data_IF_212588995392
#
_entry.id   IF_212588995392
#
_cell.length_a   1.000
_cell.length_b   1.000
_cell.length_c   1.000
_cell.angle_alpha   90.00
_cell.angle_beta   90.00
_cell.angle_gamma   90.00
#
_symmetry.space_group_name_H-M   'P 1'
#
loop_
_entity.id
_entity.type
_entity.pdbx_description
1 polymer ?
#
# COMPACT_ATOMS: atom_id res chain seq x y z
N UNK A 1 -2.09 17.59 -15.71
CA UNK A 1 -2.56 16.66 -15.25
C UNK A 1 -2.60 15.36 -16.52
N UNK A 2 -1.89 13.93 -16.91
CA UNK A 2 -2.37 13.53 -17.79
C UNK A 2 -3.72 12.55 -17.19
N UNK A 3 -4.59 12.48 -16.93
CA UNK A 3 -5.73 11.86 -16.19
C UNK A 3 -5.73 10.44 -17.23
N UNK A 4 -5.89 10.47 -18.54
CA UNK A 4 -6.31 9.33 -19.90
C UNK A 4 -4.85 8.46 -19.14
N UNK A 5 -3.84 8.52 -18.83
CA UNK A 5 -2.69 7.77 -18.86
C UNK A 5 -2.80 7.17 -17.19
N UNK A 6 -3.05 8.00 -16.02
CA UNK A 6 -2.89 7.73 -14.77
C UNK A 6 -3.97 7.18 -14.39
N UNK A 7 -5.35 7.14 -15.37
CA UNK A 7 -6.42 5.78 -15.14
C UNK A 7 -6.16 4.88 -15.83
N UNK A 8 -5.04 4.58 -16.86
CA UNK A 8 -4.90 3.00 -17.40
C UNK A 8 -3.88 2.70 -16.17
N UNK A 9 -3.40 3.37 -15.79
CA UNK A 9 -2.10 2.74 -14.66
C UNK A 9 -2.87 2.52 -13.74
N UNK A 10 -3.85 2.82 -13.27
CA UNK A 10 -4.25 2.29 -11.86
C UNK A 10 -5.36 1.62 -12.30
N UNK A 11 -6.17 1.38 -13.28
CA UNK A 11 -6.96 0.11 -13.52
C UNK A 11 -6.13 -0.64 -13.50
N UNK A 12 -4.79 -1.03 -14.11
CA UNK A 12 -4.06 -1.89 -15.09
C UNK A 12 -3.56 -2.57 -13.56
N UNK A 13 -3.24 -1.50 -12.64
CA UNK A 13 -2.56 -1.69 -10.75
C UNK A 13 -3.94 -2.62 -10.37
N UNK A 14 -5.17 -2.20 -9.93
CA UNK A 14 -6.08 -2.14 -9.43
C UNK A 14 -6.66 -4.00 -9.93
N UNK A 15 -6.58 -4.13 -11.29
CA UNK A 15 -7.31 -5.53 -12.08
C UNK A 15 -6.09 -6.43 -12.10
N UNK A 16 -4.62 -6.18 -11.74
CA UNK A 16 -3.89 -7.16 -11.83
C UNK A 16 -4.10 -8.47 -11.03
N UNK A 17 -4.20 -9.40 -11.41
CA UNK A 17 -4.58 -10.92 -10.42
C UNK A 17 -5.58 -10.58 -9.84
N UNK A 18 -6.79 -10.03 -10.48
CA UNK A 18 -8.00 -9.43 -9.64
C UNK A 18 -7.90 -8.80 -8.54
N UNK A 19 -7.26 -8.03 -8.47
CA UNK A 19 -6.65 -7.34 -7.26
C UNK A 19 -6.58 -8.10 -5.70
N UNK A 20 -5.97 -9.20 -6.16
CA UNK A 20 -4.92 -9.99 -4.82
C UNK A 20 -3.50 -9.82 -4.81
N UNK A 21 -3.42 -8.47 -4.57
CA UNK A 21 -2.08 -8.12 -4.35
C UNK A 21 -2.07 -7.00 -2.65
N UNK A 22 -1.21 -7.40 -1.88
CA UNK A 22 -0.63 -6.72 -0.88
C UNK A 22 -0.95 -5.01 -1.13
N UNK A 23 -0.07 -4.36 -1.98
CA UNK A 23 -0.33 -3.39 -2.51
C UNK A 23 -1.33 -2.84 -3.71
N UNK A 24 -2.78 -3.52 -3.98
CA UNK A 24 -3.56 -3.03 -4.74
C UNK A 24 -4.26 -1.88 -4.16
N UNK A 25 -4.17 -0.89 -5.32
CA UNK A 25 -4.79 0.35 -4.89
C UNK A 25 -5.65 0.62 -4.68
N UNK A 26 -6.83 0.34 -3.31
CA UNK A 26 -8.02 0.48 -2.83
C UNK A 26 -8.33 1.82 -2.36
N UNK A 27 -7.76 2.58 -2.32
CA UNK A 27 -7.62 4.12 -1.81
C UNK A 27 -7.47 5.19 -3.13
N UNK A 28 -7.97 5.77 -3.31
CA UNK A 28 -7.95 6.86 -4.22
C UNK A 28 -8.43 8.55 -4.00
N UNK A 29 -7.46 8.95 -3.54
CA UNK A 29 -8.11 10.66 -3.25
C UNK A 29 -7.12 11.55 -4.26
N UNK A 30 -8.77 12.37 -4.46
CA UNK A 30 -8.94 12.87 -6.38
C UNK A 30 -9.21 14.51 -5.52
N UNK A 31 -8.79 15.23 -6.00
CA UNK A 31 -9.83 16.59 -6.12
C UNK A 31 -11.15 16.80 -6.32
N UNK A 32 -11.84 17.36 -6.31
CA UNK A 32 -13.10 17.90 -6.77
C UNK A 32 -13.07 18.18 -8.27
N UNK A 33 -12.56 18.78 -8.41
CA UNK A 33 -12.06 19.65 -9.93
C UNK A 33 -11.48 18.80 -10.73
N UNK A 34 -11.28 17.76 -10.38
CA UNK A 34 -10.53 16.25 -11.35
C UNK A 34 -11.48 15.21 -11.06
N UNK A 35 -12.41 14.88 -10.12
CA UNK A 35 -13.31 13.63 -10.02
C UNK A 35 -13.98 12.66 -11.02
N UNK A 36 -14.76 13.61 -11.99
CA UNK A 36 -15.49 13.48 -12.98
C UNK A 36 -14.78 12.89 -13.90
N UNK A 37 -14.01 14.22 -14.40
CA UNK A 37 -12.99 13.15 -15.64
C UNK A 37 -12.18 12.36 -15.60
N UNK A 38 -11.61 12.32 -14.21
CA UNK A 38 -11.02 11.01 -13.54
C UNK A 38 -11.72 9.53 -13.53
N UNK A 39 -13.20 9.61 -13.07
CA UNK A 39 -14.16 8.49 -13.05
C UNK A 39 -14.54 8.32 -14.45
N UNK A 40 -14.46 9.32 -15.40
CA UNK A 40 -15.15 9.45 -16.70
C UNK A 40 -13.58 7.85 -17.70
N UNK A 41 -12.56 8.24 -17.63
CA UNK A 41 -11.22 8.22 -17.86
C UNK A 41 -11.17 5.94 -17.09
N UNK A 42 -11.51 6.51 -16.16
CA UNK A 42 -11.66 4.47 -15.45
C UNK A 42 -12.56 4.16 -15.48
N UNK A 43 -13.63 4.89 -16.28
CA UNK A 43 -15.01 3.82 -16.18
C UNK A 43 -15.19 3.47 -17.63
N UNK A 44 -14.10 4.45 -18.68
CA UNK A 44 -13.21 3.33 -20.10
C UNK A 44 -12.72 2.58 -20.15
N UNK A 45 -11.56 2.53 -19.06
CA UNK A 45 -10.68 1.34 -18.90
C UNK A 45 -11.45 0.75 -18.35
N UNK A 46 -12.16 0.50 -17.34
CA UNK A 46 -12.59 -0.78 -17.02
C UNK A 46 -14.03 -1.39 -17.68
N UNK A 47 -13.95 -0.92 -19.13
CA UNK A 47 -15.23 -1.56 -20.00
C UNK A 47 -14.73 -2.49 -20.49
N UNK A 48 -13.47 -3.06 -20.89
CA UNK A 48 -13.20 -4.07 -21.61
C UNK A 48 -12.37 -5.19 -20.01
N UNK A 49 -12.59 -4.90 -19.33
CA UNK A 49 -11.84 -6.01 -17.81
C UNK A 49 -13.03 -6.71 -17.76
N UNK A 50 -12.96 -8.12 -18.04
CA UNK A 50 -13.25 -9.25 -17.40
C UNK A 50 -13.10 -9.90 -16.24
N UNK A 51 -14.12 -9.75 -15.59
CA UNK A 51 -14.05 -10.97 -14.37
C UNK A 51 -13.43 -12.13 -14.86
N UNK A 52 -12.30 -12.69 -13.44
CA UNK A 52 -11.53 -13.82 -13.53
C UNK A 52 -11.69 -14.51 -12.24
N UNK A 53 -11.01 -15.70 -12.63
CA UNK A 53 -11.34 -16.20 -11.14
C UNK A 53 -10.31 -15.91 -10.22
N UNK A 54 -10.29 -15.91 -8.67
CA UNK A 54 -10.12 -15.81 -7.19
C UNK A 54 -9.29 -17.11 -7.15
N UNK A 55 -7.93 -16.31 -6.60
CA UNK A 55 -7.26 -17.85 -5.50
C UNK A 55 -8.38 -18.86 -4.74
N UNK A 56 -9.45 -18.45 -4.30
CA UNK A 56 -9.77 -19.19 -3.63
C UNK A 56 -11.31 -18.54 -3.59
N UNK A 57 -12.29 -20.05 -3.19
CA UNK A 57 -14.22 -19.71 -3.44
C UNK A 57 -14.29 -19.02 -2.04
N UNK A 58 -13.40 -19.19 -0.92
CA UNK A 58 -13.66 -18.47 0.49
C UNK A 58 -13.06 -16.60 0.34
N UNK A 59 -12.14 -16.14 -0.43
CA UNK A 59 -11.53 -15.27 -1.17
C UNK A 59 -12.72 -14.51 -2.03
N UNK A 60 -12.79 -14.82 -2.56
CA UNK A 60 -14.32 -14.40 -3.58
C UNK A 60 -15.62 -14.24 -2.91
N UNK A 61 -16.04 -15.08 -2.10
CA UNK A 61 -17.26 -15.13 -0.91
C UNK A 61 -16.83 -14.23 -0.17
N UNK A 62 -15.99 -13.60 0.19
CA UNK A 62 -15.23 -12.74 1.34
C UNK A 62 -15.28 -11.37 0.66
N UNK A 63 -15.02 -11.22 -1.03
CA UNK A 63 -14.82 -10.29 -1.51
C UNK A 63 -16.30 -9.42 -1.46
N UNK A 64 -17.09 -10.64 -2.11
CA UNK A 64 -18.64 -10.19 -2.36
C UNK A 64 -19.35 -9.79 -1.40
N UNK A 65 -19.09 -10.75 0.00
CA UNK A 65 -19.95 -9.89 1.04
C UNK A 65 -19.66 -8.77 1.65
N UNK A 66 -18.10 -8.57 1.56
CA UNK A 66 -17.40 -6.53 1.68
C UNK A 66 -18.08 -5.39 0.55
N UNK A 67 -18.02 -6.12 -0.71
CA UNK A 67 -18.67 -5.38 -1.49
C UNK A 67 -20.44 -5.43 -1.17
N UNK A 68 -21.50 -6.27 -0.89
CA UNK A 68 -22.56 -6.40 -0.72
C UNK A 68 -22.84 -5.25 1.07
N UNK A 69 -21.83 -5.70 1.80
CA UNK A 69 -21.72 -4.55 2.65
C UNK A 69 -21.78 -3.53 2.69
N UNK A 70 -20.74 -2.94 2.06
CA UNK A 70 -20.34 -1.40 1.30
C UNK A 70 -21.68 -0.94 0.32
N UNK A 71 -22.17 -1.76 -0.48
CA UNK A 71 -23.42 -1.39 -0.90
C UNK A 71 -24.58 -0.90 -0.15
N UNK A 72 -24.57 -1.34 1.49
CA UNK A 72 -26.26 -1.08 2.20
C UNK A 72 -25.07 0.88 2.71
N UNK A 73 -24.51 1.30 2.36
CA UNK A 73 -23.75 2.80 3.09
C UNK A 73 -24.49 3.60 1.99
N UNK A 74 -25.47 4.28 2.19
CA UNK A 74 -25.76 5.70 1.58
C UNK A 74 -25.15 6.28 1.29
N UNK A 75 -23.81 6.77 1.97
CA UNK A 75 -22.65 7.52 1.67
C UNK A 75 -21.72 7.48 0.33
N UNK A 76 -21.90 5.85 -0.16
CA UNK A 76 -21.49 5.47 -1.10
C UNK A 76 -22.06 5.66 -2.43
N UNK A 77 -21.69 6.25 -3.07
CA UNK A 77 -21.74 6.27 -4.80
C UNK A 77 -21.25 5.31 -5.57
N UNK A 78 -22.12 4.28 -6.05
CA UNK A 78 -21.43 3.15 -6.90
C UNK A 78 -21.18 3.86 -8.45
N UNK A 79 -19.70 3.81 -9.23
CA UNK A 79 -19.35 3.91 -10.32
C UNK A 79 -19.53 2.44 -11.09
N UNK A 80 -18.99 1.21 -10.41
CA UNK A 80 -19.19 -0.21 -10.68
C UNK A 80 -19.73 -0.96 -9.76
N UNK A 81 -20.55 -1.66 -10.22
CA UNK A 81 -20.78 -2.50 -8.99
C UNK A 81 -20.27 -3.83 -9.32
N UNK A 82 -19.57 -4.68 -8.71
CA UNK A 82 -19.42 -6.23 -8.65
C UNK A 82 -20.40 -6.91 -8.85
N UNK A 83 -20.30 -8.10 -10.25
CA UNK A 83 -21.01 -8.28 -10.49
C UNK A 83 -20.94 -9.99 -10.05
N UNK A 84 -21.77 -10.66 -9.20
CA UNK A 84 -21.15 -12.16 -8.78
C UNK A 84 -21.85 -13.24 -9.09
N UNK A 85 -21.96 -13.01 -10.75
CA UNK A 85 -21.99 -14.31 -11.55
C UNK A 85 -21.40 -15.45 -11.44
N UNK A 86 -20.72 -15.96 -11.10
CA UNK A 86 -19.35 -16.91 -11.26
C UNK A 86 -19.13 -16.78 -9.27
N UNK A 87 -19.21 -17.45 -8.78
CA UNK A 87 -19.38 -17.76 -7.49
C UNK A 87 -17.33 -18.03 -7.07
N UNK A 88 -16.69 -17.99 -8.21
CA UNK A 88 -15.06 -17.72 -8.05
C UNK A 88 -14.67 -16.66 -9.03
N UNK A 89 -15.57 -16.27 -9.27
CA UNK A 89 -14.87 -14.86 -10.49
C UNK A 89 -15.53 -13.53 -9.53
N UNK A 90 -13.66 -13.31 -9.13
CA UNK A 90 -13.77 -11.72 -8.59
C UNK A 90 -13.76 -10.84 -9.99
N UNK A 91 -14.78 -10.04 -9.58
CA UNK A 91 -15.07 -8.73 -10.81
C UNK A 91 -15.05 -6.95 -10.12
N UNK A 92 -14.56 -6.44 -11.23
CA UNK A 92 -13.78 -5.24 -10.29
C UNK A 92 -15.06 -4.08 -9.97
N UNK A 93 -14.53 -3.64 -8.79
CA UNK A 93 -15.83 -2.41 -7.96
C UNK A 93 -15.43 -0.92 -8.17
N UNK A 94 -16.06 -0.02 -8.38
CA UNK A 94 -15.58 1.72 -8.08
C UNK A 94 -16.32 2.05 -7.37
N UNK A 95 -16.41 2.51 -6.41
CA UNK A 95 -17.03 3.47 -5.52
C UNK A 95 -16.44 4.34 -5.05
N UNK A 96 -17.51 6.19 -4.81
CA UNK A 96 -16.63 7.26 -4.95
C UNK A 96 -17.70 7.87 -3.27
N UNK A 97 -16.94 8.44 -2.72
CA UNK A 97 -17.24 9.02 -1.32
C UNK A 97 -16.59 10.41 -1.19
N UNK A 98 -17.52 11.26 -0.53
CA UNK A 98 -16.99 12.41 -0.14
C UNK A 98 -15.72 12.57 0.81
N UNK A 99 -14.99 13.26 1.13
CA UNK A 99 -13.75 13.10 1.99
C UNK A 99 -14.46 12.87 3.71
N UNK A 100 -15.39 14.13 3.67
CA UNK A 100 -15.95 14.53 4.90
C UNK A 100 -16.94 13.42 5.56
N UNK A 101 -17.41 12.76 4.50
CA UNK A 101 -18.16 11.30 4.81
C UNK A 101 -17.01 10.13 5.39
N UNK A 102 -15.56 10.27 4.40
CA UNK A 102 -14.66 9.05 4.54
C UNK A 102 -13.82 9.39 6.20
N UNK A 103 -13.74 10.69 6.49
CA UNK A 103 -13.45 10.80 8.06
C UNK A 103 -14.33 10.65 9.13
N UNK A 104 -15.46 10.55 8.99
CA UNK A 104 -16.70 10.72 9.86
C UNK A 104 -16.46 8.62 10.43
N UNK A 105 -16.38 8.01 9.38
CA UNK A 105 -16.32 6.39 10.05
C UNK A 105 -14.90 5.67 9.07
N UNK A 106 -14.07 5.08 10.27
CA UNK A 106 -12.79 4.72 9.75
C UNK A 106 -13.15 3.04 9.32
N UNK A 107 -14.35 3.04 9.30
CA UNK A 107 -14.89 1.25 7.65
C UNK A 107 -14.46 1.54 6.88
N UNK A 108 -14.34 2.71 6.21
CA UNK A 108 -14.39 3.18 5.17
C UNK A 108 -12.52 3.13 4.89
N UNK A 109 -11.83 2.52 5.78
CA UNK A 109 -10.67 2.51 5.38
C UNK A 109 -9.95 0.88 5.69
N UNK A 110 -10.84 -0.12 5.61
CA UNK A 110 -10.89 -1.58 5.66
C UNK A 110 -10.60 -1.62 4.75
N UNK A 111 -9.47 -3.21 4.58
CA UNK A 111 -9.17 -3.71 3.26
C UNK A 111 -10.69 -4.18 2.62
N UNK A 112 -10.88 -4.09 1.41
CA UNK A 112 -11.59 -5.40 0.18
C UNK A 112 -10.61 -5.75 -0.11
N UNK A 113 -10.59 -6.89 0.01
CA UNK A 113 -9.52 -8.05 -0.88
C UNK A 113 -9.89 -8.34 -2.02
N UNK A 114 -9.60 -7.66 -2.89
CA UNK A 114 -10.02 -8.15 -4.09
C UNK A 114 -9.80 -6.88 -5.70
N UNK A 115 -10.51 -6.43 -6.48
CA UNK A 115 -10.37 -5.72 -7.40
C UNK A 115 -11.75 -4.29 -6.89
N UNK A 116 -11.53 -3.93 -6.21
CA UNK A 116 -12.01 -3.33 -5.90
C UNK A 116 -11.34 -1.87 -5.36
N UNK A 117 -12.24 -0.68 -5.57
CA UNK A 117 -11.19 0.72 -4.88
C UNK A 117 -12.65 1.92 -4.95
N UNK A 118 -12.11 2.69 -3.81
CA UNK A 118 -13.46 4.07 -3.59
C UNK A 118 -11.91 5.23 -3.98
N UNK A 119 -13.15 5.95 -4.43
CA UNK A 119 -12.73 6.81 -4.56
C UNK A 119 -13.07 8.35 -3.90
N UNK A 120 -12.32 9.17 -3.42
CA UNK A 120 -12.49 9.86 -1.92
C UNK A 120 -12.23 11.45 -2.59
N UNK A 121 -13.20 11.81 -2.92
CA UNK A 121 -13.22 12.84 -3.29
C UNK A 121 -13.04 14.37 -2.01
N UNK A 122 -12.11 15.02 -2.41
CA UNK A 122 -11.61 16.21 -1.60
C UNK A 122 -12.04 17.42 -2.11
N UNK A 123 -12.26 18.86 -0.89
CA UNK A 123 -12.80 20.24 -2.42
C UNK A 123 -11.15 21.13 -1.83
N UNK A 124 -9.77 20.71 -0.60
CA UNK A 124 -9.45 21.93 -0.11
C UNK A 124 -8.22 20.90 -0.06
N UNK A 125 -7.03 21.88 -0.02
CA UNK A 125 -5.82 21.01 0.45
C UNK A 125 -5.56 21.06 1.95
N UNK A 126 -6.43 21.99 2.91
CA UNK A 126 -6.49 21.49 4.04
C UNK A 126 -7.06 19.64 4.71
N UNK A 127 -8.36 19.75 3.74
CA UNK A 127 -9.14 18.24 3.89
C UNK A 127 -8.40 17.54 3.29
N UNK A 128 -7.27 17.94 2.39
CA UNK A 128 -6.22 16.71 1.76
C UNK A 128 -5.39 15.98 2.83
N UNK A 129 -4.97 17.38 4.10
CA UNK A 129 -4.42 17.28 4.81
C UNK A 129 -4.89 16.13 6.30
N UNK A 130 -6.32 17.31 6.43
CA UNK A 130 -6.89 16.09 7.34
C UNK A 130 -6.97 14.51 7.02
N UNK A 131 -7.33 14.52 6.21
CA UNK A 131 -7.45 12.76 5.25
C UNK A 131 -5.65 12.59 5.57
N UNK A 132 -4.85 12.78 5.40
CA UNK A 132 -3.60 11.82 5.64
C UNK A 132 -3.02 12.00 7.49
N UNK A 133 -3.38 13.07 8.20
CA UNK A 133 -3.42 12.68 9.46
C UNK A 133 -4.62 11.49 9.97
N UNK A 134 -5.66 11.37 9.28
CA UNK A 134 -6.48 10.22 10.32
C UNK A 134 -6.46 9.21 8.87
N UNK A 135 -5.66 8.82 7.66
CA UNK A 135 -5.10 7.65 7.14
C UNK A 135 -4.23 6.65 7.94
N UNK A 136 -4.84 5.28 8.16
CA UNK A 136 -4.22 4.44 8.64
C UNK A 136 -3.06 3.93 8.22
N UNK A 137 -1.83 3.39 8.72
CA UNK A 137 -0.74 3.13 8.20
C UNK A 137 -0.90 1.84 6.60
N UNK A 138 -0.24 2.76 6.28
CA UNK A 138 0.04 1.49 4.83
C UNK A 138 1.29 1.38 3.97
N UNK A 139 0.64 0.19 3.19
CA UNK A 139 2.17 -0.73 2.90
C UNK A 139 3.04 0.35 1.72
N UNK A 140 2.29 1.01 1.11
CA UNK A 140 2.36 1.98 -0.01
C UNK A 140 1.57 3.22 0.03
N UNK A 141 1.93 4.24 -0.29
CA UNK A 141 1.29 5.37 -0.86
C UNK A 141 2.18 6.62 -2.12
N UNK A 142 1.34 6.10 -2.64
CA UNK A 142 1.44 7.01 -3.97
C UNK A 142 1.13 8.00 -4.55
N UNK A 143 2.16 8.93 -4.72
CA UNK A 143 1.76 10.77 -5.09
C UNK A 143 1.82 10.76 -6.09
N UNK A 144 0.64 11.70 -7.12
CA UNK A 144 0.16 12.13 -8.57
C UNK A 144 0.74 13.23 -8.79
N UNK A 145 1.43 14.19 -8.95
CA UNK A 145 1.28 15.42 -8.68
C UNK A 145 2.65 15.92 -9.90
N UNK A 146 2.43 17.35 -9.98
CA UNK A 146 3.78 17.89 -10.72
C UNK A 146 5.22 18.19 -9.71
N UNK A 147 6.02 18.25 -10.06
CA UNK A 147 7.73 18.65 -9.00
C UNK A 147 7.24 19.71 -8.57
N UNK A 148 6.74 20.86 -9.10
CA UNK A 148 6.83 22.47 -8.68
C UNK A 148 5.50 22.01 -7.61
N UNK A 149 4.36 21.47 -7.72
CA UNK A 149 3.53 21.13 -6.72
C UNK A 149 3.70 20.83 -5.33
N UNK A 150 4.54 19.26 -5.83
CA UNK A 150 5.42 19.02 -4.28
C UNK A 150 6.09 20.20 -3.29
N UNK A 151 6.76 20.88 -3.94
CA UNK A 151 7.81 22.25 -3.35
C UNK A 151 6.86 22.67 -2.43
N UNK A 152 5.95 22.84 -2.71
CA UNK A 152 4.77 23.87 -2.19
C UNK A 152 4.01 22.71 -0.85
N UNK A 153 4.36 21.55 -0.97
CA UNK A 153 3.64 20.46 -0.13
C UNK A 153 4.25 19.75 0.92
N UNK A 154 5.23 20.24 1.24
CA UNK A 154 6.38 19.56 2.31
C UNK A 154 5.59 18.70 3.26
N UNK A 155 4.89 19.69 4.05
CA UNK A 155 4.32 19.29 4.90
C UNK A 155 3.58 18.17 4.70
N UNK A 156 2.32 18.09 3.88
CA UNK A 156 1.74 16.80 3.42
C UNK A 156 2.63 15.49 3.30
N UNK A 157 4.04 15.67 2.57
CA UNK A 157 4.94 14.97 2.42
C UNK A 157 5.06 14.35 3.47
N UNK A 158 5.65 14.86 4.37
CA UNK A 158 6.60 14.37 5.74
C UNK A 158 4.71 14.00 6.17
N UNK A 159 3.70 14.19 6.53
CA UNK A 159 2.65 13.12 7.09
C UNK A 159 2.16 11.36 6.10
N UNK A 160 2.40 11.82 4.74
CA UNK A 160 2.54 10.20 4.06
C UNK A 160 3.85 9.74 4.58
N UNK A 161 4.88 10.29 4.58
CA UNK A 161 5.99 9.35 5.15
C UNK A 161 5.82 8.65 6.79
N UNK A 162 5.15 9.41 7.59
CA UNK A 162 4.80 8.72 8.70
C UNK A 162 3.69 7.54 8.56
N UNK A 163 3.05 7.26 7.34
CA UNK A 163 1.99 7.05 7.06
C UNK A 163 2.12 5.23 6.17
N UNK A 164 3.64 5.58 5.44
CA UNK A 164 3.92 4.27 4.43
C UNK A 164 5.21 3.51 4.76
N UNK A 165 5.18 1.96 4.31
CA UNK A 165 6.70 1.70 3.87
C UNK A 165 7.47 2.38 2.85
N UNK A 166 6.86 2.97 2.01
CA UNK A 166 7.20 2.93 0.41
C UNK A 166 6.60 4.28 0.19
N UNK A 167 6.85 5.50 -0.04
CA UNK A 167 6.22 6.51 -0.83
C UNK A 167 7.02 6.78 -2.61
N UNK A 168 5.77 6.53 -2.95
CA UNK A 168 5.95 6.59 -4.99
C UNK A 168 5.50 8.01 -5.60
N UNK A 169 6.57 8.20 -6.20
CA UNK A 169 6.31 9.54 -6.95
C UNK A 169 5.78 9.07 -8.56
N UNK A 170 4.74 9.34 -9.16
CA UNK A 170 4.16 8.69 -10.47
C UNK A 170 4.34 7.59 -10.83
N UNK A 171 4.59 6.46 -10.07
CA UNK A 171 4.23 5.04 -9.89
C UNK A 171 2.67 4.59 -9.86
N UNK A 172 2.76 3.24 -10.05
CA UNK A 172 1.66 2.08 -9.62
C UNK A 172 2.45 1.40 -8.18
N UNK A 173 1.72 1.34 -6.96
CA UNK A 173 1.86 0.38 -6.41
C UNK A 173 2.33 -0.60 -6.40
N UNK A 174 1.33 -1.76 -6.79
CA UNK A 174 1.74 -2.82 -7.38
C UNK A 174 2.49 -3.86 -8.36
N UNK A 175 3.11 -4.74 -7.20
CA UNK A 175 4.53 -5.20 -7.31
C UNK A 175 5.40 -4.53 -6.91
N UNK A 176 6.48 -5.65 -6.78
CA UNK A 176 8.10 -5.32 -5.89
C UNK A 176 9.26 -5.73 -6.68
N UNK A 177 10.29 -4.97 -6.80
CA UNK A 177 11.74 -5.43 -6.96
C UNK A 177 12.33 -5.47 -5.85
N UNK A 178 13.16 -7.07 -5.85
CA UNK A 178 14.15 -7.32 -5.08
C UNK A 178 15.19 -6.94 -4.74
N UNK A 179 15.70 -5.63 -3.98
CA UNK A 179 16.70 -4.40 -3.67
C UNK A 179 17.05 -4.25 -2.37
N UNK A 180 18.09 -3.87 -2.11
CA UNK A 180 19.06 -3.75 -0.85
C UNK A 180 18.10 -2.81 -0.38
N UNK A 181 17.73 -1.52 -1.14
CA UNK A 181 16.86 -0.50 -0.61
C UNK A 181 15.12 -0.75 -0.95
N UNK A 182 14.70 -2.05 -0.65
CA UNK A 182 13.22 -2.22 -0.95
C UNK A 182 12.86 -2.51 0.72
N UNK A 183 11.98 -1.91 0.89
CA UNK A 183 10.67 -1.42 2.17
C UNK A 183 9.13 -1.91 2.08
N UNK A 184 9.31 -3.17 2.15
CA UNK A 184 8.04 -3.68 2.12
C UNK A 184 7.27 -4.22 3.62
N UNK A 185 6.54 -3.18 4.26
CA UNK A 185 6.12 -2.71 5.77
C UNK A 185 5.47 -1.81 6.21
N UNK A 186 5.53 -1.30 7.06
CA UNK A 186 5.12 0.06 7.59
C UNK A 186 4.41 0.46 8.69
N UNK A 187 4.07 1.37 8.86
CA UNK A 187 3.32 1.67 10.19
C UNK A 187 2.15 0.67 10.26
N UNK A 188 1.71 0.38 11.89
CA UNK A 188 0.57 -0.45 12.28
C UNK A 188 -0.81 0.26 11.36
N UNK A 189 -1.75 -0.30 10.78
CA UNK A 189 -2.13 -1.66 10.67
C UNK A 189 -1.42 -2.37 9.18
N UNK A 190 -0.45 -1.74 8.66
CA UNK A 190 -0.36 -2.21 7.59
C UNK A 190 0.96 -3.50 7.52
N UNK A 191 1.71 -3.67 9.05
CA UNK A 191 2.39 -4.65 9.40
C UNK A 191 2.48 -4.38 10.70
N UNK A 192 2.04 -6.18 11.31
CA UNK A 192 2.72 -6.25 13.04
C UNK A 192 4.16 -6.24 13.52
N UNK A 193 4.75 -5.93 12.36
CA UNK A 193 6.62 -5.85 12.27
C UNK A 193 7.41 -4.87 11.48
N UNK A 194 6.91 -3.30 11.71
CA UNK A 194 7.40 -2.43 11.57
C UNK A 194 8.86 -2.17 10.98
N UNK A 195 9.58 -2.29 12.18
CA UNK A 195 10.98 -2.59 12.15
C UNK A 195 11.56 -3.27 11.09
N UNK A 196 11.08 -4.11 10.43
CA UNK A 196 11.72 -5.00 9.09
C UNK A 196 10.68 -5.03 8.03
N UNK A 197 11.34 -5.39 7.10
CA UNK A 197 10.53 -5.85 6.04
C UNK A 197 9.99 -6.98 5.52
N UNK A 198 9.03 -7.24 4.54
CA UNK A 198 8.55 -8.61 4.14
C UNK A 198 9.39 -9.06 2.63
N UNK A 199 9.82 -8.21 2.28
CA UNK A 199 10.57 -8.29 0.64
C UNK A 199 11.73 -7.69 0.53
N UNK A 200 12.54 -8.21 -0.28
CA UNK A 200 14.19 -7.56 -0.83
C UNK A 200 15.11 -8.20 0.43
N UNK A 201 16.51 -7.93 0.20
CA UNK A 201 17.67 -8.52 0.77
C UNK A 201 17.38 -9.01 2.65
N UNK A 202 17.14 -7.53 2.68
CA UNK A 202 16.95 -7.38 4.14
C UNK A 202 15.68 -8.51 5.05
N UNK A 203 14.88 -9.22 4.21
CA UNK A 203 13.75 -10.10 4.66
C UNK A 203 14.43 -10.90 5.56
N UNK A 204 15.13 -11.36 5.36
CA UNK A 204 16.01 -12.63 6.09
C UNK A 204 15.78 -12.20 7.43
N UNK A 205 16.71 -10.78 7.96
CA UNK A 205 16.23 -10.45 9.29
C UNK A 205 14.84 -10.59 9.90
N UNK A 206 13.90 -10.74 9.58
CA UNK A 206 12.55 -10.82 9.93
C UNK A 206 12.92 -12.24 10.99
N UNK A 207 13.20 -13.03 10.89
CA UNK A 207 13.25 -14.38 10.77
C UNK A 207 14.60 -14.79 11.74
N UNK A 208 15.42 -13.64 12.18
CA UNK A 208 16.67 -13.41 12.67
C UNK A 208 16.41 -12.72 14.20
N UNK A 209 16.82 -13.10 15.17
CA UNK A 209 17.01 -12.45 16.82
C UNK A 209 18.52 -12.02 17.47
N UNK A 210 18.84 -10.63 17.67
CA UNK A 210 20.05 -10.64 18.41
C UNK A 210 20.42 -11.48 19.29
N UNK A 211 21.18 -11.69 19.81
CA UNK A 211 22.56 -12.80 21.03
C UNK A 211 23.55 -12.07 21.00
N UNK A 212 23.09 -11.58 22.53
CA UNK A 212 24.74 -11.21 23.22
C UNK A 212 25.33 -12.23 23.79
N UNK A 213 26.46 -12.31 23.76
CA UNK A 213 27.66 -12.90 24.46
C UNK A 213 28.46 -11.91 25.67
N UNK A 214 28.48 -12.34 27.33
CA UNK A 214 28.96 -11.69 28.27
C UNK A 214 29.75 -12.34 28.86
N UNK A 215 31.44 -12.73 28.93
CA UNK A 215 32.16 -13.33 29.53
C UNK A 215 32.42 -14.53 29.46
N UNK A 216 31.86 -14.68 27.90
CA UNK A 216 32.48 -16.05 27.25
C UNK A 216 33.81 -16.46 27.00
N UNK A 217 34.06 -17.61 27.32
CA UNK A 217 35.38 -17.77 27.05
C UNK A 217 35.26 -17.50 25.65
N UNK A 218 37.01 -17.45 24.73
CA UNK A 218 37.01 -16.95 23.74
C UNK A 218 36.07 -18.82 22.80
N UNK A 219 37.06 -19.71 23.18
CA UNK A 219 37.11 -20.79 22.36
C UNK A 219 35.90 -21.16 21.98
N UNK A 220 34.62 -21.04 22.94
CA UNK A 220 33.28 -20.88 22.77
C UNK A 220 32.95 -20.30 22.18
N UNK A 221 33.20 -19.00 22.00
CA UNK A 221 32.27 -17.64 20.97
C UNK A 221 32.37 -18.40 19.71
N UNK A 222 31.44 -17.76 18.69
CA UNK A 222 31.50 -18.33 17.36
C UNK A 222 32.69 -17.50 16.81
N UNK A 223 33.14 -17.80 15.70
CA UNK A 223 34.20 -17.12 15.07
C UNK A 223 34.50 -15.81 14.42
N UNK A 224 33.30 -15.49 14.09
CA UNK A 224 32.71 -14.49 13.79
C UNK A 224 32.94 -13.20 14.71
N UNK A 225 33.09 -14.05 15.85
CA UNK A 225 33.03 -12.90 17.65
C UNK A 225 33.85 -12.96 17.94
N UNK A 226 34.83 -13.75 17.77
CA UNK A 226 36.44 -14.50 18.41
C UNK A 226 37.41 -12.94 18.21
N UNK A 227 38.36 -12.81 19.69
CA UNK A 227 39.34 -11.64 18.95
C UNK A 227 40.38 -12.29 17.68
N UNK A 228 41.02 -11.29 17.16
CA UNK A 228 42.07 -11.73 15.99
C UNK A 228 41.37 -12.05 14.68
N UNK A 229 39.75 -11.79 14.82
CA UNK A 229 38.90 -12.09 13.29
C UNK A 229 39.68 -13.06 12.77
N UNK A 230 39.30 -14.32 13.25
CA UNK A 230 39.48 -15.43 11.98
C UNK A 230 38.70 -15.60 11.27
N UNK A 231 38.05 -14.75 10.64
CA UNK A 231 37.19 -14.65 9.60
C UNK A 231 37.60 -13.67 8.67
N UNK A 232 38.21 -13.39 8.59
CA UNK A 232 38.90 -11.71 8.03
C UNK A 232 37.55 -10.92 7.61
N UNK A 233 36.56 -10.89 8.43
CA UNK A 233 35.01 -10.08 7.89
C UNK A 233 35.05 -8.83 8.59
N UNK A 234 34.61 -7.71 7.99
CA UNK A 234 33.81 -6.28 8.57
C UNK A 234 33.08 -7.16 10.03
N UNK A 235 33.53 -6.41 10.69
CA UNK A 235 32.46 -6.11 12.34
C UNK A 235 32.65 -4.83 12.61
N UNK A 236 32.04 -4.41 13.27
CA UNK A 236 31.79 -3.29 14.29
C UNK A 236 32.58 -3.38 15.63
N UNK A 237 33.61 -3.28 16.35
CA UNK A 237 34.35 -3.03 17.26
C UNK A 237 34.38 -1.70 17.81
N UNK A 238 33.82 -1.94 19.15
CA UNK A 238 33.78 -0.09 19.95
C UNK A 238 32.74 0.83 19.31
N UNK A 239 31.88 0.60 18.26
CA UNK A 239 31.37 1.63 17.90
C UNK A 239 32.37 1.81 16.50
N UNK A 240 33.37 0.98 15.79
CA UNK A 240 34.13 1.29 15.13
C UNK A 240 34.45 0.10 14.12
N UNK A 241 34.49 -0.09 12.83
CA UNK A 241 34.20 -0.90 11.26
C UNK A 241 35.32 -1.17 11.43
N UNK A 242 35.81 -2.43 11.53
CA UNK A 242 37.25 -3.03 11.21
C UNK A 242 37.16 -4.40 10.21
N UNK A 243 38.29 -4.55 10.52
CA UNK A 243 38.41 -6.00 9.19
C UNK A 243 39.15 -6.59 9.90
#
# INVERSE_FOLDING_TARGET
>A
QNIPGLAKAFVSSLTLGVGQFCTNPGLIFVPESQAKAFEEAIAAELKEIAAAPMLHPGIAQAYYESIQFLESREELRWVKVADPKHLINGSTALAEIKAQNWLKDSLFQKEVFGSFAMMVVYESESELEEIAEHLHGQLTITVWAEEEELKNQLFLLNLLEEKCGRLLFKGVPTGVEVGYAMQHGGPFPSTSAPQSTSVGSHAIKRFARPIAFQDMPQDLLPDALRDGNPLGIWRMVNGNWEK
#
